data_IF_207139229032
#
_entry.id   IF_207139229032
#
_cell.length_a   1.000
_cell.length_b   1.000
_cell.length_c   1.000
_cell.angle_alpha   90.00
_cell.angle_beta   90.00
_cell.angle_gamma   90.00
#
_symmetry.space_group_name_H-M   'P 1'
#
loop_
_entity.id
_entity.type
_entity.pdbx_description
1 polymer ?
#
# COMPACT_ATOMS: atom_id res chain seq x y z
N UNK A 1 31.14 15.12 -9.83
CA UNK A 1 29.78 16.40 -9.81
C UNK A 1 29.18 16.71 -9.16
N UNK A 2 28.40 17.72 -9.08
CA UNK A 2 27.49 18.57 -8.06
C UNK A 2 26.18 18.77 -8.41
N UNK A 3 24.96 18.40 -7.15
CA UNK A 3 23.53 18.82 -7.92
C UNK A 3 23.22 20.37 -7.32
N UNK A 4 22.73 21.00 -8.06
CA UNK A 4 22.36 22.28 -7.75
C UNK A 4 20.52 21.67 -7.51
N UNK A 5 20.19 22.62 -6.23
CA UNK A 5 18.76 21.98 -6.15
C UNK A 5 18.51 23.40 -6.13
N UNK A 6 17.17 23.93 -6.84
CA UNK A 6 16.20 24.70 -7.08
C UNK A 6 14.80 24.41 -7.00
N UNK A 7 14.79 23.50 -6.47
CA UNK A 7 13.49 22.98 -6.51
C UNK A 7 12.17 23.24 -5.06
N UNK A 8 13.16 23.40 -4.07
CA UNK A 8 12.31 23.39 -2.42
C UNK A 8 11.78 21.79 -2.09
N UNK A 9 12.22 21.15 -3.00
CA UNK A 9 11.78 19.89 -2.49
C UNK A 9 13.52 18.75 -2.18
N UNK A 10 13.13 18.49 -1.28
CA UNK A 10 14.50 17.06 -0.96
C UNK A 10 14.93 16.66 -1.76
N UNK A 11 16.18 16.90 -2.13
CA UNK A 11 16.98 16.02 -3.66
C UNK A 11 18.01 15.63 -3.00
N UNK A 12 18.72 14.36 -3.98
CA UNK A 12 20.04 14.12 -3.77
C UNK A 12 20.88 13.02 -4.94
N UNK A 13 22.14 13.64 -5.30
CA UNK A 13 22.35 12.90 -5.94
C UNK A 13 23.42 11.81 -5.56
N UNK A 14 23.62 10.45 -5.94
CA UNK A 14 24.60 9.18 -5.77
C UNK A 14 24.99 9.24 -7.40
N UNK A 15 26.63 9.16 -6.88
CA UNK A 15 27.19 8.71 -8.24
C UNK A 15 28.46 7.90 -7.91
N UNK A 16 28.52 6.79 -8.36
CA UNK A 16 29.11 5.54 -8.64
C UNK A 16 30.15 5.47 -9.84
N UNK A 17 30.72 4.20 -9.56
CA UNK A 17 31.32 3.59 -10.73
C UNK A 17 30.12 2.58 -10.89
N UNK A 18 30.22 2.09 -11.74
CA UNK A 18 29.47 0.20 -12.42
C UNK A 18 30.22 -0.46 -12.57
N UNK A 19 31.82 -0.29 -13.37
CA UNK A 19 33.05 -0.75 -13.96
C UNK A 19 33.64 0.19 -13.90
N UNK A 20 35.29 -0.55 -14.44
CA UNK A 20 36.08 0.67 -14.98
C UNK A 20 35.81 1.37 -15.77
N UNK A 21 34.98 1.34 -17.22
CA UNK A 21 34.78 1.78 -18.17
C UNK A 21 33.35 3.03 -17.52
N UNK A 22 32.28 2.69 -16.74
CA UNK A 22 30.84 3.22 -16.42
C UNK A 22 30.86 3.58 -15.29
N UNK A 23 30.58 4.72 -15.55
CA UNK A 23 30.21 5.52 -14.26
C UNK A 23 28.46 5.74 -14.36
N UNK A 24 27.69 6.13 -13.02
CA UNK A 24 26.46 5.97 -13.05
C UNK A 24 26.53 7.13 -12.16
N UNK A 25 24.58 7.93 -12.37
CA UNK A 25 24.48 9.05 -11.70
C UNK A 25 22.67 8.60 -11.25
N UNK A 26 22.63 8.78 -9.88
CA UNK A 26 21.21 8.91 -10.09
C UNK A 26 20.99 10.19 -9.16
N UNK A 27 19.31 10.73 -10.12
CA UNK A 27 18.92 11.88 -8.49
C UNK A 27 17.83 11.53 -7.95
N UNK A 28 17.58 11.16 -6.90
CA UNK A 28 16.03 11.29 -6.61
C UNK A 28 15.80 12.41 -6.09
N UNK A 29 14.69 12.85 -6.38
CA UNK A 29 13.92 13.74 -5.75
C UNK A 29 12.49 13.32 -5.00
N UNK A 30 12.38 13.63 -3.59
CA UNK A 30 11.34 13.68 -3.40
C UNK A 30 9.73 15.01 -2.45
N UNK A 31 9.01 14.86 -3.27
CA UNK A 31 8.18 15.82 -2.85
C UNK A 31 7.20 15.32 -1.43
N UNK A 32 6.76 16.22 -0.30
CA UNK A 32 5.79 15.26 1.16
C UNK A 32 4.76 16.20 0.37
N UNK A 33 3.29 15.56 0.45
CA UNK A 33 2.42 16.83 0.81
C UNK A 33 1.18 16.32 2.02
N UNK A 34 0.45 17.01 2.44
CA UNK A 34 -0.67 16.94 3.54
C UNK A 34 -1.66 17.03 2.82
N UNK A 35 -2.56 16.15 2.64
CA UNK A 35 -4.31 16.30 2.33
C UNK A 35 -5.12 17.41 3.67
N UNK A 36 -5.59 18.41 3.30
CA UNK A 36 -6.30 18.99 4.10
C UNK A 36 -7.42 19.59 3.21
N UNK A 37 -8.47 19.07 3.72
CA UNK A 37 -9.80 19.72 3.70
C UNK A 37 -10.29 19.71 1.97
N UNK A 38 -9.96 18.27 1.18
CA UNK A 38 -9.73 17.75 -0.04
C UNK A 38 -8.31 18.52 -0.74
N UNK A 39 -7.63 19.16 -0.30
CA UNK A 39 -6.39 19.85 -1.01
C UNK A 39 -5.23 19.42 -0.65
N UNK A 40 -4.45 19.14 -1.76
CA UNK A 40 -2.87 18.50 -1.49
C UNK A 40 -1.78 20.00 -0.85
N UNK A 41 -1.14 20.24 -0.13
CA UNK A 41 -0.39 20.76 0.23
C UNK A 41 0.98 20.47 0.14
N UNK A 42 1.87 20.95 -0.25
CA UNK A 42 3.50 20.89 -0.41
C UNK A 42 4.36 21.58 0.83
N UNK A 43 4.27 20.03 1.67
CA UNK A 43 5.25 20.36 2.94
C UNK A 43 6.86 20.76 2.48
N UNK A 44 7.11 22.42 3.18
CA UNK A 44 8.18 22.55 2.57
C UNK A 44 9.52 21.45 3.22
N UNK A 45 10.39 22.29 2.74
CA UNK A 45 11.96 21.10 2.78
C UNK A 45 12.17 20.89 4.42
N UNK A 46 12.06 21.97 4.96
CA UNK A 46 12.97 21.06 6.23
C UNK A 46 12.21 20.40 7.18
N UNK A 47 10.19 20.31 6.85
CA UNK A 47 9.43 19.17 7.79
C UNK A 47 9.22 18.36 6.57
N UNK A 48 9.68 18.23 5.11
CA UNK A 48 9.26 17.21 4.48
C UNK A 48 10.20 15.98 4.64
N UNK A 49 9.55 14.72 4.04
CA UNK A 49 10.62 13.34 4.61
C UNK A 49 11.63 13.99 3.30
N UNK A 50 12.67 13.36 4.08
CA UNK A 50 14.14 13.37 3.03
C UNK A 50 14.45 12.27 2.38
N UNK A 51 15.40 12.50 1.61
CA UNK A 51 15.72 11.28 0.87
C UNK A 51 16.81 10.34 1.54
N UNK A 52 16.18 9.30 1.83
CA UNK A 52 16.54 7.90 2.50
C UNK A 52 17.70 7.07 1.88
N UNK A 53 19.16 7.41 1.88
CA UNK A 53 19.60 6.92 1.61
C UNK A 53 20.46 5.07 1.85
N UNK A 54 19.67 4.67 3.18
CA UNK A 54 19.56 3.55 4.17
C UNK A 54 18.28 3.31 4.24
N UNK A 55 18.50 1.92 3.83
CA UNK A 55 17.22 1.27 4.75
C UNK A 55 16.19 1.71 6.08
N UNK A 56 15.31 1.92 6.08
CA UNK A 56 14.38 2.23 7.36
C UNK A 56 13.37 1.89 7.74
N UNK A 57 12.45 1.72 9.04
CA UNK A 57 11.48 1.09 9.64
C UNK A 57 10.68 1.97 10.04
N UNK A 58 9.79 1.74 8.87
CA UNK A 58 8.20 3.33 9.35
C UNK A 58 6.96 2.48 9.90
N UNK A 59 6.27 3.20 10.46
CA UNK A 59 4.95 1.89 10.94
C UNK A 59 5.38 -0.03 10.90
N UNK A 60 6.40 -0.03 11.57
CA UNK A 60 6.91 -1.44 10.99
C UNK A 60 7.19 -2.21 10.13
N UNK A 61 7.26 -1.51 8.91
CA UNK A 61 7.43 -1.72 7.25
C UNK A 61 8.69 -1.43 7.23
N UNK A 62 9.71 -2.59 6.25
CA UNK A 62 11.00 -2.10 6.33
C UNK A 62 10.72 -1.22 4.63
N UNK A 63 11.35 0.07 4.56
CA UNK A 63 11.50 0.89 3.39
C UNK A 63 13.34 0.53 3.29
N UNK A 64 12.98 0.42 1.42
CA UNK A 64 14.56 0.39 0.60
C UNK A 64 15.07 2.15 0.99
N UNK A 65 16.35 1.89 0.23
CA UNK A 65 16.70 3.12 0.12
C UNK A 65 16.05 3.73 -1.42
N UNK A 66 15.87 5.28 -1.38
CA UNK A 66 15.65 5.86 -2.47
C UNK A 66 16.32 6.22 -3.77
N UNK A 67 17.85 5.83 -3.47
CA UNK A 67 18.87 5.93 -4.35
C UNK A 67 19.21 4.50 -4.87
N UNK A 68 17.93 4.09 -5.55
CA UNK A 68 18.37 2.41 -6.54
C UNK A 68 17.67 2.83 -7.52
N UNK A 69 19.14 2.75 -8.70
CA UNK A 69 18.78 2.91 -9.83
C UNK A 69 18.38 1.85 -10.88
N UNK A 70 17.96 0.41 -10.35
CA UNK A 70 16.74 -0.13 -10.55
C UNK A 70 15.26 0.60 -10.76
N UNK A 71 14.61 1.48 -9.98
CA UNK A 71 13.79 1.88 -9.94
C UNK A 71 13.35 2.68 -11.29
N UNK A 72 12.48 1.96 -12.10
CA UNK A 72 11.78 3.01 -13.10
C UNK A 72 10.65 3.99 -12.99
N UNK A 73 10.62 5.21 -13.13
CA UNK A 73 9.66 6.18 -12.68
C UNK A 73 9.69 6.42 -11.12
N UNK A 74 7.86 6.57 -10.59
CA UNK A 74 7.85 7.09 -9.33
C UNK A 74 7.41 6.37 -8.54
N UNK A 75 7.81 6.51 -7.03
CA UNK A 75 6.70 5.66 -6.05
C UNK A 75 6.25 7.11 -5.54
N UNK A 76 4.62 6.37 -5.19
CA UNK A 76 3.73 7.35 -4.04
C UNK A 76 4.06 6.40 -3.37
N UNK A 77 3.75 6.79 -2.19
CA UNK A 77 3.49 6.56 -0.76
C UNK A 77 2.40 6.89 -0.13
N UNK A 78 1.15 6.70 0.22
CA UNK A 78 0.05 7.05 0.87
C UNK A 78 0.32 6.96 2.33
N UNK A 79 -0.10 7.73 3.29
CA UNK A 79 -0.28 7.35 4.55
C UNK A 79 -1.41 8.21 4.89
N UNK A 80 -1.89 7.30 5.88
CA UNK A 80 -3.73 7.81 6.29
C UNK A 80 -4.58 7.16 6.13
N UNK A 81 -5.97 7.50 5.96
CA UNK A 81 -7.57 6.87 6.07
C UNK A 81 -8.21 7.17 4.94
N UNK A 82 -8.87 6.46 4.61
CA UNK A 82 -9.64 6.56 3.86
C UNK A 82 -11.60 6.79 4.84
N UNK A 83 -11.60 8.16 4.74
CA UNK A 83 -12.68 8.97 5.22
C UNK A 83 -14.29 9.21 4.72
N UNK A 84 -14.79 8.25 5.13
CA UNK A 84 -16.44 8.82 4.71
C UNK A 84 -16.64 9.97 3.94
N UNK A 85 -17.57 10.47 3.00
CA UNK A 85 -17.99 11.42 2.98
C UNK A 85 -18.71 11.97 3.87
N UNK A 86 -18.89 13.25 4.03
CA UNK A 86 -19.59 13.94 5.34
C UNK A 86 -19.43 13.30 6.69
N UNK A 87 -19.01 12.65 7.07
CA UNK A 87 -18.15 11.57 8.43
C UNK A 87 -19.85 10.34 8.35
N UNK A 88 -20.51 10.16 7.22
CA UNK A 88 -21.69 9.78 7.27
C UNK A 88 -21.02 8.25 6.94
N UNK A 89 -21.36 7.11 7.69
CA UNK A 89 -21.01 5.96 7.80
C UNK A 89 -21.24 5.08 6.38
N UNK A 90 -20.05 4.67 6.05
CA UNK A 90 -20.36 3.71 4.12
C UNK A 90 -19.87 2.05 4.25
N UNK A 91 -20.36 1.30 3.57
CA UNK A 91 -20.47 0.11 3.60
C UNK A 91 -19.03 -0.17 3.10
N UNK A 92 -18.74 0.55 1.36
CA UNK A 92 -17.60 0.38 0.55
C UNK A 92 -17.68 2.01 0.12
N UNK A 93 -16.22 2.36 -0.65
CA UNK A 93 -15.68 3.48 -1.16
C UNK A 93 -14.98 3.10 -2.06
N UNK A 94 -13.99 4.28 -3.09
CA UNK A 94 -13.26 3.73 -3.68
C UNK A 94 -12.47 5.07 -3.16
N UNK A 95 -10.99 4.67 -3.06
CA UNK A 95 -9.85 5.55 -2.91
C UNK A 95 -8.91 5.57 -4.09
N UNK A 96 -8.70 7.24 -4.81
CA UNK A 96 -8.01 7.27 -5.86
C UNK A 96 -6.96 8.25 -5.61
N UNK A 97 -6.13 7.93 -6.13
CA UNK A 97 -4.61 8.81 -6.02
C UNK A 97 -4.13 9.16 -8.22
N UNK A 98 -3.73 9.92 -8.13
CA UNK A 98 -3.45 10.73 -9.50
C UNK A 98 -1.63 11.73 -9.05
N UNK A 99 -1.33 11.21 -10.33
CA UNK A 99 0.03 12.35 -10.35
C UNK A 99 0.26 12.24 -11.86
N UNK A 100 -0.10 12.98 -12.32
CA UNK A 100 0.37 13.37 -14.21
C UNK A 100 -1.25 12.25 -14.88
N UNK A 101 0.22 11.06 -15.38
CA UNK A 101 -0.48 10.14 -16.22
C UNK A 101 -1.15 8.84 -14.87
N UNK A 102 -0.32 8.84 -13.91
CA UNK A 102 -0.38 7.60 -13.04
C UNK A 102 -1.72 7.77 -12.52
N UNK A 103 -2.57 6.85 -12.35
CA UNK A 103 -3.60 6.90 -12.18
C UNK A 103 -4.02 5.52 -11.24
N UNK A 104 -3.79 5.55 -9.71
CA UNK A 104 -3.90 4.24 -8.96
C UNK A 104 -5.55 4.66 -8.00
N UNK A 105 -6.41 3.15 -8.25
CA UNK A 105 -7.32 2.97 -7.69
C UNK A 105 -7.63 2.01 -6.09
N UNK A 106 -8.06 1.93 -5.25
CA UNK A 106 -8.16 1.11 -4.25
C UNK A 106 -10.17 0.91 -4.21
N UNK A 107 -10.41 0.25 -3.85
CA UNK A 107 -11.64 -0.55 -3.29
C UNK A 107 -11.62 -0.71 -1.63
N UNK A 108 -11.98 0.62 -1.00
CA UNK A 108 -11.96 0.12 0.26
C UNK A 108 -13.64 -0.85 0.79
N UNK A 109 -13.41 -1.38 1.76
CA UNK A 109 -14.31 -2.05 2.25
C UNK A 109 -14.54 -2.02 3.99
N UNK A 110 -15.29 -2.04 4.32
CA UNK A 110 -15.59 -2.12 6.11
C UNK A 110 -15.34 -3.74 6.18
N UNK A 111 -14.96 -3.72 7.38
CA UNK A 111 -14.73 -5.41 8.16
C UNK A 111 -15.59 -6.67 7.41
N UNK A 112 -15.42 -7.14 6.96
CA UNK A 112 -15.61 -8.32 6.41
C UNK A 112 -15.27 -9.76 7.00
N UNK A 113 -15.98 -11.06 7.18
CA UNK A 113 -15.91 -12.10 7.40
C UNK A 113 -16.31 -13.18 6.19
N UNK A 114 -15.53 -14.23 6.17
CA UNK A 114 -16.16 -15.20 5.24
C UNK A 114 -17.18 -15.89 6.00
N UNK A 115 -18.65 -15.94 5.38
CA UNK A 115 -19.96 -16.92 5.95
C UNK A 115 -20.45 -18.26 4.70
N UNK A 116 -20.36 -18.90 5.78
CA UNK A 116 -20.90 -20.50 5.34
C UNK A 116 -22.51 -20.11 4.70
N UNK A 117 -22.78 -19.96 3.34
CA UNK A 117 -24.03 -20.30 2.93
C UNK A 117 -24.41 -21.48 2.08
N UNK A 118 -25.27 -22.44 2.33
CA UNK A 118 -25.37 -23.65 1.75
C UNK A 118 -24.29 -24.27 1.13
N UNK A 119 -23.34 -24.32 1.84
CA UNK A 119 -21.88 -25.29 1.79
C UNK A 119 -20.88 -23.89 0.87
N UNK A 120 -21.15 -22.62 0.60
CA UNK A 120 -19.89 -22.58 0.11
C UNK A 120 -19.65 -21.17 0.76
N UNK A 121 -18.36 -20.66 1.05
CA UNK A 121 -18.12 -19.52 1.59
C UNK A 121 -18.19 -18.23 0.69
N UNK A 122 -18.99 -17.42 1.04
CA UNK A 122 -19.34 -16.32 0.86
C UNK A 122 -18.53 -14.69 1.62
N UNK A 123 -18.50 -13.94 1.08
CA UNK A 123 -18.08 -11.99 2.25
C UNK A 123 -19.44 -12.09 2.53
N UNK A 124 -19.09 -11.45 4.10
CA UNK A 124 -20.65 -11.06 4.63
C UNK A 124 -20.48 -9.82 4.34
N UNK A 125 -21.84 -9.10 4.98
CA UNK A 125 -21.95 -7.46 4.32
C UNK A 125 -20.83 -6.67 5.10
N UNK A 126 -20.30 -5.77 4.42
CA UNK A 126 -19.36 -5.23 5.10
C UNK A 126 -20.21 -4.37 5.86
N UNK A 127 -19.32 -4.15 7.51
CA UNK A 127 -20.18 -3.44 8.38
C UNK A 127 -19.48 -1.85 8.08
N UNK A 128 -20.69 -1.24 8.05
CA UNK A 128 -20.26 0.07 8.25
C UNK A 128 -19.43 1.05 8.38
N UNK A 129 -18.03 2.00 7.84
CA UNK A 129 -17.30 2.58 8.61
C UNK A 129 -17.10 4.37 8.06
N UNK A 130 -16.66 5.19 9.31
CA UNK A 130 -16.41 6.23 8.64
C UNK A 130 -15.35 6.75 8.22
N UNK A 131 -14.02 5.81 8.95
CA UNK A 131 -12.67 6.23 8.75
C UNK A 131 -12.68 4.30 8.48
N UNK A 132 -11.32 4.31 7.61
CA UNK A 132 -10.78 3.04 7.21
C UNK A 132 -9.18 3.22 7.08
N UNK A 133 -8.40 2.87 7.71
CA UNK A 133 -6.87 2.77 7.17
C UNK A 133 -6.58 2.02 5.71
N UNK A 134 -5.74 3.21 5.60
CA UNK A 134 -4.84 2.65 4.21
C UNK A 134 -3.36 1.84 4.53
N UNK A 135 -3.92 0.47 5.19
CA UNK A 135 -2.40 0.20 5.61
C UNK A 135 -2.41 -1.26 5.05
N UNK A 136 -1.23 -1.99 4.83
CA UNK A 136 -1.06 -3.29 4.26
C UNK A 136 -1.69 -4.62 5.22
N UNK A 137 -1.75 -4.71 6.39
CA UNK A 137 -2.30 -5.32 6.94
C UNK A 137 -3.93 -4.98 6.93
N UNK A 138 -4.39 -4.26 6.18
CA UNK A 138 -5.67 -4.59 5.81
C UNK A 138 -5.90 -5.00 4.38
N UNK A 139 -4.80 -5.41 3.48
CA UNK A 139 -5.02 -5.57 2.01
C UNK A 139 -4.58 -7.25 2.19
N UNK A 140 -4.90 -7.79 0.88
CA UNK A 140 -4.88 -9.23 0.64
C UNK A 140 -3.37 -9.75 1.31
N UNK A 141 -3.26 -10.86 1.77
CA UNK A 141 -2.04 -11.62 2.36
C UNK A 141 -2.09 -12.17 3.79
N UNK A 142 -1.19 -12.13 4.55
CA UNK A 142 -1.18 -12.72 5.90
C UNK A 142 0.14 -13.93 5.85
N UNK A 143 -0.34 -14.61 6.95
CA UNK A 143 0.26 -16.15 7.40
C UNK A 143 -0.89 -16.66 7.21
N UNK A 144 -0.80 -18.08 6.92
CA UNK A 144 -1.65 -19.25 6.54
C UNK A 144 -1.14 -20.60 7.56
N UNK A 145 -1.67 -21.56 8.26
CA UNK A 145 -0.97 -22.53 8.82
C UNK A 145 -1.77 -23.76 7.52
N UNK A 146 -0.83 -24.29 6.91
CA UNK A 146 -1.56 -25.59 6.41
C UNK A 146 0.14 -26.73 6.25
N UNK A 147 -0.75 -27.50 6.88
CA UNK A 147 -0.08 -28.90 7.14
C UNK A 147 1.09 -28.98 8.93
N UNK A 148 0.44 -27.96 9.58
CA UNK A 148 1.50 -28.13 10.46
C UNK A 148 2.66 -26.22 10.51
N UNK A 149 3.21 -26.11 9.00
CA UNK A 149 3.80 -24.73 8.63
C UNK A 149 3.08 -23.90 8.26
N UNK A 150 3.93 -22.69 8.85
CA UNK A 150 3.52 -21.65 8.41
C UNK A 150 3.95 -20.89 6.96
N UNK A 151 3.14 -20.73 6.30
CA UNK A 151 3.07 -20.27 4.91
C UNK A 151 2.87 -18.78 4.90
N UNK A 152 3.72 -18.10 4.70
CA UNK A 152 3.20 -16.28 4.62
C UNK A 152 3.84 -15.97 3.04
N UNK A 153 2.38 -15.26 3.31
CA UNK A 153 2.00 -14.98 1.36
C UNK A 153 3.52 -13.63 1.32
N UNK A 154 3.61 -14.39 -0.04
CA UNK A 154 5.01 -13.76 -0.60
C UNK A 154 5.05 -12.61 -0.63
N UNK A 155 4.18 -11.70 -0.93
CA UNK A 155 4.46 -10.19 -1.14
C UNK A 155 3.48 -9.46 -0.04
N UNK A 156 2.80 -9.82 0.82
CA UNK A 156 2.10 -9.56 1.93
C UNK A 156 1.85 -9.78 3.35
N UNK A 157 3.34 -10.59 3.70
CA UNK A 157 2.70 -11.44 5.06
C UNK A 157 2.40 -10.58 6.37
N UNK A 158 2.09 -9.32 6.34
CA UNK A 158 1.83 -8.91 7.06
C UNK A 158 0.11 -8.44 7.07
N UNK A 159 -0.66 -8.50 5.68
CA UNK A 159 -2.04 -8.76 5.53
C UNK A 159 -2.87 -9.85 6.36
N UNK A 160 -3.96 -9.64 5.80
CA UNK A 160 -4.88 -10.92 5.59
C UNK A 160 -5.77 -11.13 4.59
N UNK A 161 -6.35 -12.22 4.83
CA UNK A 161 -7.49 -12.94 4.10
C UNK A 161 -6.79 -13.85 2.85
N UNK A 162 -5.54 -14.30 3.07
CA UNK A 162 -4.48 -15.40 2.99
C UNK A 162 -5.03 -16.44 3.66
N UNK A 163 -5.70 -17.64 3.45
CA UNK A 163 -5.91 -19.26 4.34
C UNK A 163 -5.75 -20.27 3.25
N UNK A 164 -5.11 -21.22 4.28
CA UNK A 164 -4.92 -22.36 3.03
C UNK A 164 -6.30 -23.32 2.92
N UNK A 165 -7.11 -23.38 3.85
CA UNK A 165 -8.10 -24.28 4.07
C UNK A 165 -9.82 -23.16 4.29
N UNK A 166 -10.68 -24.14 3.88
CA UNK A 166 -11.81 -23.43 4.14
C UNK A 166 -12.31 -23.87 5.58
N UNK A 167 -12.24 -24.18 6.13
CA UNK A 167 -11.77 -24.63 7.35
C UNK A 167 -11.17 -23.59 8.48
N UNK A 168 -10.42 -22.96 7.70
CA UNK A 168 -9.67 -21.70 8.57
C UNK A 168 -9.75 -20.59 8.33
N UNK A 169 -10.45 -20.78 6.92
CA UNK A 169 -10.96 -19.13 6.51
C UNK A 169 -12.50 -18.94 6.92
N UNK A 170 -13.59 -20.23 7.40
CA UNK A 170 -14.77 -19.75 7.64
C UNK A 170 -14.82 -19.54 8.66
N UNK A 171 -15.50 -18.06 8.93
CA UNK A 171 -15.79 -16.85 10.00
C UNK A 171 -14.31 -16.00 10.19
N UNK A 172 -13.23 -16.29 9.44
CA UNK A 172 -12.14 -15.47 9.72
C UNK A 172 -12.13 -14.27 8.25
N UNK A 173 -11.39 -13.42 9.33
CA UNK A 173 -11.67 -11.90 8.02
C UNK A 173 -10.90 -12.00 6.91
N UNK A 174 -11.76 -10.87 5.64
CA UNK A 174 -10.99 -10.33 4.83
C UNK A 174 -10.50 -9.42 4.69
N UNK A 175 -9.57 -8.75 3.77
CA UNK A 175 -8.89 -7.69 3.45
C UNK A 175 -10.21 -6.39 3.24
N UNK A 176 -9.66 -5.02 3.27
CA UNK A 176 -10.13 -4.18 3.73
C UNK A 176 -10.11 -3.15 2.21
N UNK A 177 -8.71 -3.49 1.39
CA UNK A 177 -8.39 -2.87 0.59
C UNK A 177 -8.10 -3.60 -0.24
N UNK A 178 -8.96 -4.01 -2.00
CA UNK A 178 -8.81 -4.79 -2.57
C UNK A 178 -8.68 -3.71 -4.10
N UNK A 179 -7.83 -4.24 -5.35
CA UNK A 179 -7.71 -3.97 -5.62
C UNK A 179 -9.04 -4.08 -7.15
N UNK A 180 -8.97 -2.85 -7.80
CA UNK A 180 -10.13 -2.67 -8.77
C UNK A 180 -9.83 -4.04 -9.93
N UNK A 181 -11.27 -4.35 -9.84
CA UNK A 181 -11.48 -5.90 -11.16
C UNK A 181 -10.61 -6.93 -10.26
N UNK A 182 -10.30 -6.92 -9.23
CA UNK A 182 -9.33 -8.25 -8.32
C UNK A 182 -10.37 -8.18 -7.24
N UNK A 183 -11.73 -7.85 -7.08
CA UNK A 183 -12.74 -7.93 -5.94
C UNK A 183 -12.71 -9.66 -5.51
N UNK A 184 -12.90 -9.67 -4.68
CA UNK A 184 -13.03 -10.94 -3.32
C UNK A 184 -14.39 -11.57 -3.46
N UNK A 185 -14.91 -12.15 -4.07
CA UNK A 185 -16.44 -12.75 -4.59
C UNK A 185 -16.56 -13.82 -4.15
N UNK A 186 -15.24 -14.54 -3.77
CA UNK A 186 -15.08 -16.46 -3.86
C UNK A 186 -13.97 -16.84 -3.19
N UNK A 187 -14.04 -18.11 -1.87
CA UNK A 187 -13.21 -18.83 -1.19
C UNK A 187 -11.98 -18.94 -2.44
N UNK A 188 -12.27 -18.97 -3.64
CA UNK A 188 -11.38 -19.09 -4.71
C UNK A 188 -10.29 -18.08 -4.67
N UNK A 189 -10.64 -16.94 -4.94
CA UNK A 189 -9.82 -15.67 -5.01
C UNK A 189 -8.71 -15.72 -4.42
N UNK A 190 -7.80 -15.28 -5.08
CA UNK A 190 -6.17 -14.78 -4.98
C UNK A 190 -6.11 -13.57 -5.17
N UNK A 191 -6.52 -12.17 -5.27
CA UNK A 191 -6.07 -11.19 -5.86
C UNK A 191 -4.83 -10.95 -5.59
N UNK A 192 -4.31 -9.74 -6.18
CA UNK A 192 -3.03 -9.24 -5.50
C UNK A 192 -2.94 -8.26 -4.84
N UNK A 193 -2.16 -8.06 -3.59
CA UNK A 193 -2.50 -7.06 -2.61
C UNK A 193 -2.72 -5.78 -3.06
N UNK A 194 -3.49 -4.98 -2.43
CA UNK A 194 -3.67 -3.61 -2.64
C UNK A 194 -3.31 -2.59 -1.52
N UNK A 195 -1.96 -2.97 -1.98
CA UNK A 195 -0.47 -1.72 -1.10
C UNK A 195 -0.53 -0.62 -1.67
N UNK A 196 -0.14 0.67 -0.59
CA UNK A 196 0.21 1.69 -1.02
C UNK A 196 1.16 2.24 -0.36
N UNK A 197 2.41 1.16 0.05
CA UNK A 197 3.83 1.96 0.38
C UNK A 197 4.43 1.36 -0.50
#
# INVERSE_FOLDING_TARGET
MELINKTGIPAKLLTGSMSEAEMLGIVASKATYVLEQGSLHLVEETDAWPIFDQPFVFQGHTFVTDLDFRKEGIDILVFGNAMAPDASPVQKMSVTISSGKLHYEIVVFGDRVWEKHRGKLIPSEPIPFVKMPLSNDRAYGGVSIWEGLELAHEINPDGKGFYMSKQEAERSPLPNLERPGQLIQSWEDRPKPACLL
#
